data_IF_380330478464
#
_entry.id   IF_380330478464
#
_cell.length_a   1.000
_cell.length_b   1.000
_cell.length_c   1.000
_cell.angle_alpha   90.00
_cell.angle_beta   90.00
_cell.angle_gamma   90.00
#
_symmetry.space_group_name_H-M   'P 1'
#
loop_
_entity.id
_entity.type
_entity.pdbx_description
1 polymer ?
#
# COMPACT_ATOMS: atom_id res chain seq x y z
N UNK A 1 27.73 28.70 -12.06
CA UNK A 1 27.09 27.52 -12.84
C UNK A 1 26.32 26.59 -11.59
N UNK A 2 25.47 26.97 -11.64
CA UNK A 2 24.14 25.89 -10.48
C UNK A 2 23.32 25.18 -11.09
N UNK A 3 23.59 24.04 -11.59
CA UNK A 3 22.81 23.43 -11.94
C UNK A 3 21.57 22.56 -10.99
N UNK A 4 21.86 22.45 -9.77
CA UNK A 4 20.85 22.61 -8.99
C UNK A 4 19.26 23.13 -8.55
N UNK A 5 19.46 24.05 -9.11
CA UNK A 5 18.03 25.08 -8.90
C UNK A 5 16.63 24.54 -10.00
N UNK A 6 16.65 24.10 -10.01
CA UNK A 6 15.37 23.47 -11.42
C UNK A 6 14.79 22.08 -10.77
N UNK A 7 15.01 21.54 -9.80
CA UNK A 7 14.37 20.24 -9.41
C UNK A 7 13.52 21.17 -8.38
N UNK A 8 12.20 21.62 -8.79
CA UNK A 8 11.20 21.96 -8.04
C UNK A 8 10.41 20.73 -8.61
N UNK A 9 9.95 19.47 -7.47
CA UNK A 9 9.10 18.52 -7.59
C UNK A 9 7.62 18.77 -7.65
N UNK A 10 7.04 18.58 -8.95
CA UNK A 10 5.90 18.64 -9.23
C UNK A 10 4.85 17.95 -8.35
N UNK A 11 4.13 19.86 -8.01
CA UNK A 11 2.86 19.26 -7.21
C UNK A 11 2.03 18.08 -7.48
N UNK A 12 2.17 17.26 -7.42
CA UNK A 12 1.03 16.24 -7.64
C UNK A 12 -0.45 16.65 -6.70
N UNK A 13 -0.96 17.20 -7.42
CA UNK A 13 -2.74 17.59 -7.21
C UNK A 13 -3.80 16.08 -6.77
N UNK A 14 -3.97 16.24 -5.19
CA UNK A 14 -4.86 15.74 -4.74
C UNK A 14 -5.55 14.39 -5.99
N UNK A 15 -5.45 13.21 -5.78
CA UNK A 15 -6.55 12.13 -6.26
C UNK A 15 -6.33 10.77 -5.49
N UNK A 16 -7.06 10.43 -4.60
CA UNK A 16 -7.15 9.73 -3.84
C UNK A 16 -6.92 8.64 -4.20
N UNK A 17 -6.08 8.07 -4.68
CA UNK A 17 -4.64 6.56 -4.98
C UNK A 17 -4.84 6.82 -3.55
N UNK A 18 -5.65 6.01 -2.98
CA UNK A 18 -5.21 5.24 -1.77
C UNK A 18 -3.63 4.00 -1.83
N UNK A 19 -3.25 4.89 -1.20
CA UNK A 19 -2.06 4.03 -1.10
C UNK A 19 -1.81 3.01 -0.32
N UNK A 20 -2.62 1.69 -0.94
CA UNK A 20 -2.34 0.65 -0.71
C UNK A 20 -1.34 0.08 -1.17
N UNK A 21 -0.28 0.05 0.12
CA UNK A 21 1.07 -0.87 -0.07
C UNK A 21 1.06 -1.74 -0.69
N UNK A 22 2.68 -1.79 -1.18
CA UNK A 22 2.97 -2.55 -2.61
C UNK A 22 2.23 -3.32 -2.58
N UNK A 23 1.68 -3.84 -3.89
CA UNK A 23 0.38 -4.95 -4.31
C UNK A 23 1.07 -5.81 -4.33
N UNK A 24 1.01 -7.11 -3.04
CA UNK A 24 1.34 -8.68 -3.05
C UNK A 24 1.85 -8.97 -2.01
N UNK A 25 1.90 -8.24 -0.76
CA UNK A 25 2.38 -8.89 0.43
C UNK A 25 1.51 -8.80 1.38
N UNK A 26 0.97 -7.65 1.69
CA UNK A 26 -0.13 -7.63 2.88
C UNK A 26 -1.54 -7.40 2.23
N UNK A 27 -2.24 -7.61 2.72
CA UNK A 27 -3.94 -7.46 3.04
C UNK A 27 -4.64 -7.08 4.60
N UNK A 28 -5.32 -6.21 4.11
CA UNK A 28 -6.37 -5.58 5.60
C UNK A 28 -7.46 -6.27 5.25
N UNK A 29 -7.83 -7.27 6.53
CA UNK A 29 -9.32 -7.83 6.65
C UNK A 29 -10.19 -6.70 6.79
N UNK A 30 -11.55 -6.20 6.18
CA UNK A 30 -12.55 -5.67 6.46
C UNK A 30 -13.41 -5.50 8.00
N UNK A 31 -13.05 -7.27 8.36
CA UNK A 31 -13.78 -7.41 9.29
C UNK A 31 -13.18 -7.09 10.79
N UNK A 32 -11.95 -7.51 10.90
CA UNK A 32 -10.83 -7.49 12.00
C UNK A 32 -9.92 -6.69 12.51
N UNK A 33 -10.32 -5.81 10.95
CA UNK A 33 -9.22 -5.05 10.73
C UNK A 33 -7.49 -5.24 10.75
N UNK A 34 -7.35 -6.04 10.79
CA UNK A 34 -5.99 -6.65 11.30
C UNK A 34 -5.11 -6.94 9.85
N UNK A 35 -4.16 -7.00 9.82
CA UNK A 35 -3.16 -6.33 8.42
C UNK A 35 -2.53 -7.84 8.78
N UNK A 36 -2.72 -9.05 7.64
CA UNK A 36 -2.47 -10.19 6.95
C UNK A 36 -1.32 -10.14 6.02
N UNK A 37 -0.46 -11.16 5.73
CA UNK A 37 0.32 -11.51 5.13
C UNK A 37 -0.36 -12.20 3.68
N UNK A 38 -0.21 -12.46 2.91
CA UNK A 38 -1.23 -12.80 1.53
C UNK A 38 -1.02 -13.95 1.16
N UNK A 39 0.58 -14.42 1.64
CA UNK A 39 1.17 -15.93 1.88
C UNK A 39 0.46 -17.08 3.05
N UNK A 40 -0.30 -16.19 4.18
CA UNK A 40 -1.26 -16.52 5.32
C UNK A 40 -2.36 -16.83 4.71
N UNK A 41 -2.90 -15.41 3.43
CA UNK A 41 -4.18 -16.16 3.80
C UNK A 41 -4.62 -17.21 2.54
N UNK A 42 -3.14 -17.05 1.63
CA UNK A 42 -3.43 -18.25 0.51
C UNK A 42 -3.60 -19.70 1.19
N UNK A 43 -2.32 -19.99 2.14
CA UNK A 43 -2.13 -20.93 3.16
C UNK A 43 -3.64 -21.13 4.17
N UNK A 44 -4.63 -20.44 4.34
CA UNK A 44 -5.53 -20.65 5.33
C UNK A 44 -6.95 -20.17 4.07
N UNK A 45 -6.58 -20.50 2.99
CA UNK A 45 -8.12 -20.29 1.83
C UNK A 45 -8.87 -19.18 2.08
N UNK A 46 -7.95 -17.78 2.32
CA UNK A 46 -8.58 -16.65 1.79
C UNK A 46 -9.42 -16.39 3.11
N UNK A 47 -9.27 -17.29 4.77
CA UNK A 47 -9.81 -16.96 5.69
C UNK A 47 -9.34 -16.30 6.51
N UNK A 48 -9.67 -15.16 7.31
CA UNK A 48 -9.06 -14.08 8.14
C UNK A 48 -8.14 -15.09 9.74
N UNK A 49 -7.17 -15.32 9.73
CA UNK A 49 -6.36 -15.98 10.60
C UNK A 49 -6.93 -15.06 12.25
N UNK A 50 -7.75 -14.42 12.46
CA UNK A 50 -8.25 -13.27 13.86
C UNK A 50 -9.69 -14.41 14.71
#
# INVERSE_FOLDING_TARGET
MSWIEKIKPPRFSSSEKKVGFPEGLWKKCPHCQEVMFQEDLEKNFMVCLK
#
